data_IF_108685250277
#
_entry.id   IF_108685250277
#
_cell.length_a   1.000
_cell.length_b   1.000
_cell.length_c   1.000
_cell.angle_alpha   90.00
_cell.angle_beta   90.00
_cell.angle_gamma   90.00
#
_symmetry.space_group_name_H-M   'P 1'
#
loop_
_entity.id
_entity.type
_entity.pdbx_description
1 polymer ?
#
# COMPACT_ATOMS: atom_id res chain seq x y z
N UNK A 1 -15.30 41.45 -0.17
CA UNK A 1 -14.57 40.32 0.27
C UNK A 1 -15.28 38.79 -0.15
N UNK A 2 -14.26 37.85 -0.28
CA UNK A 2 -14.87 36.28 -0.79
C UNK A 2 -13.53 35.59 -0.93
N UNK A 3 -12.82 35.55 0.21
CA UNK A 3 -11.56 34.60 0.07
C UNK A 3 -11.44 34.40 1.11
N UNK A 4 -12.04 34.47 2.12
CA UNK A 4 -11.84 34.49 3.79
C UNK A 4 -12.07 32.91 4.70
N UNK A 5 -12.52 31.73 3.77
CA UNK A 5 -12.47 30.87 3.47
C UNK A 5 -12.25 29.82 2.90
N UNK A 6 -11.43 28.74 2.91
CA UNK A 6 -10.88 27.67 1.91
C UNK A 6 -11.07 26.67 1.96
N UNK A 7 -12.47 26.20 1.58
CA UNK A 7 -12.84 24.69 1.61
C UNK A 7 -11.81 23.31 0.85
N UNK A 8 -11.67 22.59 1.21
CA UNK A 8 -10.70 21.56 1.46
C UNK A 8 -11.90 20.19 1.65
N UNK A 9 -12.03 19.76 0.19
CA UNK A 9 -12.71 18.74 0.56
C UNK A 9 -12.10 17.58 0.54
N UNK A 10 -11.96 16.43 1.07
CA UNK A 10 -11.51 15.02 1.38
C UNK A 10 -11.87 14.10 0.96
N UNK A 11 -12.06 13.60 -0.09
CA UNK A 11 -12.98 12.45 -0.82
C UNK A 11 -12.20 11.05 -0.89
N UNK A 12 -13.01 10.25 -0.94
CA UNK A 12 -12.61 8.85 -1.20
C UNK A 12 -13.08 8.33 -2.88
N UNK A 13 -11.77 7.48 -3.36
CA UNK A 13 -11.86 7.09 -4.88
C UNK A 13 -11.22 5.60 -4.62
N UNK A 14 -11.68 4.99 -5.71
CA UNK A 14 -10.94 3.87 -6.13
C UNK A 14 -10.09 3.89 -6.29
N UNK A 15 -8.83 3.03 -6.79
CA UNK A 15 -7.58 3.69 -7.65
C UNK A 15 -8.06 3.54 -9.01
N UNK A 16 -7.09 4.66 -9.73
CA UNK A 16 -7.39 4.68 -11.13
C UNK A 16 -5.96 4.20 -11.47
N UNK A 17 -6.02 3.24 -12.55
CA UNK A 17 -4.59 2.52 -12.52
C UNK A 17 -4.26 3.51 -13.73
N UNK A 18 -4.90 4.93 -14.30
CA UNK A 18 -4.26 5.49 -15.28
C UNK A 18 -3.68 7.34 -14.71
N UNK A 19 -4.03 6.97 -13.61
CA UNK A 19 -3.62 8.39 -12.39
C UNK A 19 -2.95 7.84 -11.31
N UNK A 20 -3.13 6.67 -10.40
CA UNK A 20 -2.87 6.55 -9.04
C UNK A 20 -1.15 5.66 -8.88
N UNK A 21 -0.76 5.39 -10.33
CA UNK A 21 0.03 4.36 -10.36
C UNK A 21 1.77 5.65 -9.31
N UNK A 22 1.90 7.04 -9.92
CA UNK A 22 2.86 7.79 -9.22
C UNK A 22 2.58 7.82 -8.10
N UNK A 23 1.69 8.55 -7.54
CA UNK A 23 0.94 8.80 -6.28
C UNK A 23 1.62 7.37 -5.32
N UNK A 24 0.51 6.58 -5.65
CA UNK A 24 0.76 5.35 -4.86
C UNK A 24 2.21 4.69 -4.04
N UNK A 25 3.47 5.19 -5.44
CA UNK A 25 4.92 4.75 -5.37
C UNK A 25 5.38 5.30 -4.68
N UNK A 26 5.14 6.37 -4.46
CA UNK A 26 5.34 7.75 -3.67
C UNK A 26 5.12 7.70 -2.05
N UNK A 27 3.99 7.16 -1.90
CA UNK A 27 3.08 7.24 -0.35
C UNK A 27 3.86 5.87 -0.19
N UNK A 28 4.01 4.78 -1.01
CA UNK A 28 4.86 3.47 -0.22
C UNK A 28 6.25 3.54 -0.21
N UNK A 29 7.14 4.63 -0.96
CA UNK A 29 8.02 4.89 -0.51
C UNK A 29 8.47 5.43 0.37
N UNK A 30 7.69 6.48 0.70
CA UNK A 30 7.79 7.22 2.24
C UNK A 30 7.00 6.51 3.34
N UNK A 31 6.28 5.52 3.22
CA UNK A 31 5.93 4.08 4.59
C UNK A 31 7.30 3.60 4.84
N UNK A 32 7.61 2.95 3.86
CA UNK A 32 8.94 2.44 4.08
C UNK A 32 10.33 3.23 4.06
N UNK A 33 10.18 4.48 3.92
CA UNK A 33 11.43 5.45 4.07
C UNK A 33 12.81 4.38 3.57
N UNK A 34 13.71 4.30 4.41
CA UNK A 34 14.97 4.54 4.12
C UNK A 34 15.30 2.81 3.83
N UNK A 35 14.13 1.74 4.04
CA UNK A 35 14.04 0.44 3.67
C UNK A 35 13.43 0.40 2.72
N UNK A 36 13.26 1.57 2.02
CA UNK A 36 12.05 0.93 0.58
C UNK A 36 13.02 0.91 -0.65
N UNK A 37 14.51 0.73 -0.29
CA UNK A 37 15.21 0.48 -1.35
C UNK A 37 15.56 -1.23 -1.10
N UNK A 38 14.78 -1.87 -0.27
CA UNK A 38 15.02 -3.58 -0.28
C UNK A 38 13.58 -3.68 -0.98
N UNK A 39 12.85 -2.99 -1.95
CA UNK A 39 11.25 -3.60 -2.46
C UNK A 39 11.44 -3.53 -3.71
N UNK A 40 10.48 -4.05 -4.71
CA UNK A 40 9.77 -3.28 -5.61
C UNK A 40 9.42 -2.37 -5.87
N UNK A 41 8.96 -1.03 -5.08
CA UNK A 41 7.95 -0.23 -5.53
C UNK A 41 7.04 -0.26 -5.98
N UNK A 42 7.66 0.11 -7.79
CA UNK A 42 6.76 -0.24 -8.80
C UNK A 42 6.10 -1.35 -8.82
N UNK A 43 6.57 -2.27 -8.55
CA UNK A 43 5.87 -3.71 -8.62
C UNK A 43 5.01 -3.86 -6.82
N UNK A 44 5.01 -3.58 -6.23
CA UNK A 44 3.76 -3.11 -4.89
C UNK A 44 3.00 -2.07 -5.85
N UNK A 45 3.16 -1.23 -6.29
CA UNK A 45 2.48 -0.18 -6.85
C UNK A 45 1.51 -0.67 -7.64
N UNK A 46 1.95 -1.25 -9.08
CA UNK A 46 1.22 -1.77 -9.65
C UNK A 46 0.66 -2.87 -9.35
N UNK A 47 0.83 -3.58 -8.32
CA UNK A 47 -0.04 -4.59 -7.74
C UNK A 47 -1.68 -3.87 -6.93
N UNK A 48 -1.14 -3.25 -6.00
CA UNK A 48 -2.31 -2.25 -5.32
C UNK A 48 -3.21 -1.85 -6.68
N UNK A 49 -2.96 -1.08 -7.27
CA UNK A 49 -3.64 -0.30 -8.55
C UNK A 49 -4.32 -0.90 -9.47
N UNK A 50 -4.01 -2.57 -9.48
CA UNK A 50 -4.25 -3.72 -10.21
C UNK A 50 -5.51 -4.22 -9.47
N UNK A 51 -5.87 -3.48 -8.87
CA UNK A 51 -7.37 -4.12 -7.57
C UNK A 51 -8.04 -2.94 -7.14
N UNK A 52 -8.70 -2.52 -8.05
CA UNK A 52 -9.42 -1.25 -8.33
C UNK A 52 -10.80 -1.36 -7.13
N UNK A 53 -10.98 -2.23 -6.32
CA UNK A 53 -12.23 -2.48 -5.87
C UNK A 53 -11.73 -3.14 -4.41
N UNK A 54 -10.44 -2.65 -4.38
CA UNK A 54 -9.36 -3.54 -2.73
C UNK A 54 -8.46 -1.98 -2.38
N UNK A 55 -9.89 -1.74 -1.35
CA UNK A 55 -9.06 -0.26 -0.66
C UNK A 55 -9.60 0.91 -1.41
N UNK A 56 -9.01 2.07 -0.93
CA UNK A 56 -9.54 3.23 -2.02
C UNK A 56 -8.14 5.06 -1.69
N UNK A 57 -8.36 5.50 -2.69
CA UNK A 57 -7.30 6.66 -2.21
C UNK A 57 -8.26 8.04 -1.76
N UNK A 58 -6.99 8.61 -0.94
CA UNK A 58 -8.22 10.16 -0.49
C UNK A 58 -7.37 10.95 -0.97
N UNK A 59 -8.22 12.36 -1.65
CA UNK A 59 -7.90 12.84 -2.81
C UNK A 59 -8.70 14.29 -2.28
N UNK A 60 -8.43 15.50 -2.94
CA UNK A 60 -8.71 16.97 -2.84
C UNK A 60 -9.38 17.24 -4.14
N UNK A 61 -10.66 17.61 -3.96
CA UNK A 61 -11.40 18.44 -5.10
C UNK A 61 -11.98 17.15 -6.52
N UNK A 62 -10.75 16.44 -6.95
CA UNK A 62 -11.35 15.82 -8.05
C UNK A 62 -10.20 14.28 -8.14
N UNK A 63 -11.46 12.97 -8.36
CA UNK A 63 -10.22 12.13 -9.07
C UNK A 63 -9.50 12.19 -9.59
N UNK A 64 -8.77 13.23 -10.72
CA UNK A 64 -8.11 13.44 -11.61
C UNK A 64 -6.60 13.84 -10.78
N UNK A 65 -6.45 14.34 -9.24
CA UNK A 65 -5.89 14.66 -8.39
C UNK A 65 -4.95 13.64 -8.06
N UNK A 66 -3.44 13.82 -7.27
CA UNK A 66 -2.74 13.03 -6.50
C UNK A 66 -3.63 11.97 -5.56
N UNK A 67 -3.08 11.30 -4.74
CA UNK A 67 -3.82 10.67 -3.56
C UNK A 67 -2.89 11.28 -2.47
N UNK A 68 -3.57 12.15 -1.64
CA UNK A 68 -2.36 12.39 -0.40
C UNK A 68 -2.58 11.14 0.44
N UNK A 69 -3.79 9.81 0.49
CA UNK A 69 -3.53 8.81 1.42
C UNK A 69 -3.93 7.83 0.52
N UNK A 70 -4.08 6.52 0.59
CA UNK A 70 -4.07 5.83 0.28
C UNK A 70 -4.70 3.90 1.51
N UNK A 71 -5.40 3.19 1.83
CA UNK A 71 -5.39 2.32 1.79
C UNK A 71 -6.15 1.22 0.93
N UNK A 72 -5.27 -0.27 1.21
CA UNK A 72 -4.83 -1.13 0.59
C UNK A 72 -5.04 -2.42 1.50
N UNK A 73 -5.43 -3.72 0.78
CA UNK A 73 -5.65 -4.61 1.49
C UNK A 73 -4.59 -5.93 0.48
N UNK A 74 -3.53 -6.59 1.12
CA UNK A 74 -2.60 -7.66 -0.13
C UNK A 74 -2.91 -8.76 0.44
N UNK A 75 -3.77 -9.57 -0.45
CA UNK A 75 -3.47 -10.81 0.59
C UNK A 75 -2.21 -11.88 0.07
N UNK A 76 -1.48 -12.35 1.05
CA UNK A 76 -0.12 -12.66 1.35
C UNK A 76 0.01 -13.73 0.43
N UNK A 77 -1.37 -15.01 1.02
CA UNK A 77 -0.94 -16.31 0.06
C UNK A 77 -1.71 -15.88 -1.62
N UNK A 78 -2.57 -15.20 -1.89
CA UNK A 78 -2.41 -15.17 -3.32
C UNK A 78 -1.90 -14.31 -4.16
N UNK A 79 -0.69 -13.74 -3.14
CA UNK A 79 0.16 -13.35 -4.23
C UNK A 79 1.53 -13.45 -3.83
N UNK A 80 1.61 -14.17 -2.98
CA UNK A 80 2.85 -15.25 -2.78
C UNK A 80 3.90 -15.36 -3.80
N UNK A 81 3.31 -16.13 -5.16
CA UNK A 81 4.58 -16.21 -6.20
C UNK A 81 4.79 -15.06 -7.10
N UNK A 82 4.11 -14.09 -6.50
CA UNK A 82 4.74 -12.33 -6.90
C UNK A 82 5.70 -11.95 -6.92
N UNK A 83 6.89 -11.69 -7.51
CA UNK A 83 8.59 -11.52 -7.25
C UNK A 83 8.13 -9.95 -6.12
N UNK A 84 7.62 -9.38 -6.48
CA UNK A 84 7.06 -7.86 -5.70
C UNK A 84 7.10 -7.86 -4.35
N UNK A 85 5.87 -9.41 -3.89
CA UNK A 85 5.70 -9.92 -2.77
C UNK A 85 6.47 -10.66 -1.73
N UNK A 86 7.81 -11.43 -2.68
CA UNK A 86 8.85 -12.02 -1.64
C UNK A 86 9.43 -11.10 -0.83
N UNK A 87 9.77 -10.19 -1.56
CA UNK A 87 10.74 -9.14 -0.86
C UNK A 87 9.69 -8.64 0.98
N UNK A 88 8.53 -8.06 0.28
CA UNK A 88 7.60 -8.11 1.56
C UNK A 88 7.28 -8.76 2.54
N UNK A 89 7.19 -10.08 2.11
CA UNK A 89 6.96 -11.24 2.96
C UNK A 89 8.43 -11.93 3.84
N UNK A 90 9.46 -11.75 3.44
CA UNK A 90 10.95 -11.42 3.65
C UNK A 90 11.24 -10.45 5.19
N UNK A 91 10.94 -9.15 4.68
CA UNK A 91 11.08 -8.46 5.70
C UNK A 91 10.37 -8.24 6.54
N UNK A 92 8.75 -8.58 6.58
CA UNK A 92 7.73 -8.64 7.46
C UNK A 92 8.56 -10.05 8.76
N UNK A 93 8.45 -11.04 7.97
CA UNK A 93 9.19 -12.29 8.84
C UNK A 93 10.31 -11.50 10.08
N UNK A 94 11.54 -11.49 8.79
CA UNK A 94 12.88 -10.50 9.81
C UNK A 94 12.55 -9.41 10.50
N UNK A 95 11.53 -8.79 10.94
CA UNK A 95 11.05 -7.64 11.81
C UNK A 95 10.20 -8.25 12.88
N UNK A 96 9.39 -9.31 12.54
CA UNK A 96 8.58 -9.85 13.31
C UNK A 96 9.47 -10.64 14.49
N UNK A 97 10.69 -11.66 13.91
CA UNK A 97 11.82 -12.27 14.38
C UNK A 97 12.60 -11.45 15.79
N UNK A 98 12.17 -9.78 15.77
CA UNK A 98 13.14 -9.00 16.64
C UNK A 98 11.90 -8.69 17.73
N UNK A 99 11.24 -9.32 17.55
CA UNK A 99 9.89 -9.28 19.03
C UNK A 99 9.17 -10.27 18.97
N UNK A 100 9.26 -10.55 20.24
CA UNK A 100 8.41 -12.24 20.94
C UNK A 100 7.16 -11.70 20.60
N UNK A 101 6.43 -10.69 21.10
CA UNK A 101 5.13 -10.72 20.84
C UNK A 101 4.80 -10.76 18.98
N UNK A 102 5.94 -10.87 18.26
CA UNK A 102 5.36 -11.33 17.04
C UNK A 102 6.09 -12.01 16.78
N UNK A 103 6.06 -13.56 16.99
CA UNK A 103 6.48 -14.97 17.23
C UNK A 103 5.64 -15.88 16.61
N UNK A 104 4.51 -15.55 16.26
CA UNK A 104 3.33 -16.02 15.77
C UNK A 104 3.45 -15.83 14.06
N UNK A 105 3.76 -14.71 13.53
CA UNK A 105 4.01 -14.22 12.29
C UNK A 105 4.27 -14.78 10.94
N UNK A 106 5.87 -15.61 11.43
CA UNK A 106 6.18 -15.76 10.45
C UNK A 106 5.59 -17.57 9.99
N UNK A 107 5.32 -18.12 10.65
CA UNK A 107 4.28 -19.71 10.79
C UNK A 107 3.17 -19.10 10.05
N UNK A 108 2.09 -18.11 10.49
CA UNK A 108 0.68 -17.92 10.30
C UNK A 108 1.54 -17.31 8.28
N UNK A 109 2.57 -16.57 7.83
CA UNK A 109 2.64 -16.72 6.92
C UNK A 109 2.70 -17.44 5.82
N UNK A 110 3.54 -18.56 6.34
CA UNK A 110 3.91 -19.88 5.72
C UNK A 110 3.05 -20.80 5.91
N UNK A 111 2.17 -20.77 6.96
CA UNK A 111 0.35 -22.27 6.91
C UNK A 111 -0.35 -22.20 5.92
N UNK A 112 0.12 -21.09 4.34
CA UNK A 112 -1.08 -21.28 3.69
C UNK A 112 -2.06 -20.72 3.96
N UNK A 113 -2.53 -19.61 5.07
CA UNK A 113 -3.68 -19.27 5.59
C UNK A 113 -3.40 -17.77 4.34
N UNK A 114 -5.23 -17.18 4.48
CA UNK A 114 -5.57 -16.20 3.84
C UNK A 114 -5.28 -14.83 5.04
N UNK A 115 -3.94 -14.23 4.91
CA UNK A 115 -3.49 -13.12 5.34
C UNK A 115 -3.52 -11.96 4.42
N UNK A 116 -3.94 -10.54 4.78
CA UNK A 116 -4.45 -9.37 4.49
C UNK A 116 -3.96 -8.11 5.02
#
# INVERSE_FOLDING_TARGET
VEFDVVNVDFEWFNFDADIDFHGTKALLRQLFDVDAVKFNISGLADLIISQPTIGSTVKVDDKANDAYALMTVLNMHEHRDKPAFADLTKYIIEKAQTNEALAPIPELLTSGAQVG
#
